data_IF_311488660574
#
_entry.id   IF_311488660574
#
_cell.length_a   1.000
_cell.length_b   1.000
_cell.length_c   1.000
_cell.angle_alpha   90.00
_cell.angle_beta   90.00
_cell.angle_gamma   90.00
#
_symmetry.space_group_name_H-M   'P 1'
#
loop_
_entity.id
_entity.type
_entity.pdbx_description
1 polymer ?
#
# COMPACT_ATOMS: atom_id res chain seq x y z
N UNK A 1 2.59 -13.06 -10.66
CA UNK A 1 3.59 -11.69 -10.61
C UNK A 1 3.33 -10.46 -10.64
N UNK A 2 3.38 -10.78 -12.43
CA UNK A 2 3.33 -9.49 -13.62
C UNK A 2 2.02 -8.52 -13.13
N UNK A 3 1.02 -9.31 -13.05
CA UNK A 3 -0.24 -8.19 -12.78
C UNK A 3 -0.06 -7.60 -11.57
N UNK A 4 0.19 -8.09 -10.40
CA UNK A 4 0.38 -7.69 -9.17
C UNK A 4 1.14 -6.86 -8.86
N UNK A 5 2.30 -6.26 -9.77
CA UNK A 5 2.99 -5.43 -9.61
C UNK A 5 3.08 -4.12 -10.48
N UNK A 6 2.30 -4.93 -11.83
CA UNK A 6 0.82 -3.60 -12.41
C UNK A 6 0.23 -2.95 -11.49
N UNK A 7 -0.79 -3.71 -10.54
CA UNK A 7 -1.63 -3.19 -9.37
C UNK A 7 -1.21 -2.38 -9.13
N UNK A 8 0.08 -2.52 -8.36
CA UNK A 8 1.08 -1.98 -7.49
C UNK A 8 1.46 -0.51 -7.77
N UNK A 9 1.78 -0.62 -9.19
CA UNK A 9 2.85 0.62 -10.14
C UNK A 9 1.20 1.77 -10.33
N UNK A 10 0.21 0.98 -10.81
CA UNK A 10 -1.18 2.05 -10.63
C UNK A 10 -1.38 2.79 -9.28
N UNK A 11 -1.63 2.08 -8.36
CA UNK A 11 -2.15 2.33 -7.23
C UNK A 11 -1.10 2.88 -6.46
N UNK A 12 0.07 2.60 -6.31
CA UNK A 12 1.46 3.32 -5.65
C UNK A 12 1.48 4.34 -6.44
N UNK A 13 1.36 4.45 -7.34
CA UNK A 13 2.09 5.68 -8.37
C UNK A 13 0.97 7.14 -8.16
N UNK A 14 -0.42 6.74 -8.05
CA UNK A 14 -1.52 7.44 -7.94
C UNK A 14 -1.47 7.82 -6.65
N UNK A 15 -1.10 7.04 -5.48
CA UNK A 15 -1.15 7.48 -4.31
C UNK A 15 0.08 8.69 -3.46
N UNK A 16 1.55 8.01 -4.37
CA UNK A 16 2.57 8.61 -4.22
C UNK A 16 2.88 10.03 -4.66
N UNK A 17 2.40 10.28 -5.71
CA UNK A 17 2.19 11.64 -6.60
C UNK A 17 1.35 12.39 -5.86
N UNK A 18 0.27 11.61 -5.55
CA UNK A 18 -0.99 12.86 -4.79
C UNK A 18 -0.67 13.38 -3.45
N UNK A 19 0.35 12.11 -2.59
CA UNK A 19 0.42 11.75 -1.42
C UNK A 19 1.73 13.53 -1.22
N UNK A 20 2.53 12.97 -2.51
CA UNK A 20 4.22 13.92 -2.29
C UNK A 20 4.02 15.75 -2.83
N UNK A 21 2.70 15.54 -3.73
CA UNK A 21 2.92 16.98 -4.82
C UNK A 21 2.11 17.75 -4.68
N UNK A 22 0.60 17.02 -3.83
CA UNK A 22 -0.82 17.61 -4.37
C UNK A 22 -1.47 17.06 -2.69
N UNK A 23 -0.81 17.01 -1.44
CA UNK A 23 -1.34 16.24 0.00
C UNK A 23 -2.77 15.81 0.63
N UNK A 24 -3.52 17.78 0.08
CA UNK A 24 -4.58 18.05 -0.13
C UNK A 24 -5.82 16.99 -0.58
N UNK A 25 -5.29 17.15 -1.78
CA UNK A 25 -6.01 15.88 -2.95
C UNK A 25 -5.64 14.56 -2.17
N UNK A 26 -4.64 14.27 -1.72
CA UNK A 26 -4.73 12.94 -1.11
C UNK A 26 -5.39 12.54 -0.10
N UNK A 27 -5.45 13.37 1.08
CA UNK A 27 -6.62 13.87 1.96
C UNK A 27 -7.65 13.52 1.85
N UNK A 28 -8.52 14.30 0.83
CA UNK A 28 -9.72 13.91 0.16
C UNK A 28 -9.91 12.36 -0.68
N UNK A 29 -9.20 12.33 -1.18
CA UNK A 29 -9.22 10.87 -2.50
C UNK A 29 -8.76 9.07 -1.81
N UNK A 30 -7.43 9.77 -1.09
CA UNK A 30 -7.26 8.23 -0.42
C UNK A 30 -7.21 8.36 0.65
N UNK A 31 -7.18 9.64 1.73
CA UNK A 31 -7.60 9.13 2.74
C UNK A 31 -9.39 9.21 2.95
N UNK A 32 -9.65 9.96 2.29
CA UNK A 32 -11.58 10.11 2.48
C UNK A 32 -11.76 10.68 3.60
N UNK A 33 -10.45 12.20 3.55
CA UNK A 33 -11.12 13.16 4.62
C UNK A 33 -11.23 12.49 6.28
N UNK A 34 -10.70 11.40 6.49
CA UNK A 34 -10.45 10.56 7.60
C UNK A 34 -9.51 10.91 8.68
N UNK A 35 -8.26 11.91 8.11
CA UNK A 35 -7.45 12.25 8.92
C UNK A 35 -7.30 14.12 8.50
N UNK A 36 -7.22 14.32 9.42
CA UNK A 36 -6.62 15.74 9.35
C UNK A 36 -5.68 16.09 8.35
N UNK A 37 -5.36 17.27 7.89
CA UNK A 37 -4.16 17.61 7.09
C UNK A 37 -3.36 17.56 8.09
N UNK A 38 -2.30 17.16 7.32
CA UNK A 38 -0.66 16.78 7.81
C UNK A 38 0.34 16.78 6.79
N UNK A 39 1.78 17.32 7.27
CA UNK A 39 2.83 17.30 5.95
C UNK A 39 3.34 15.65 5.91
N UNK A 40 3.18 14.79 7.10
CA UNK A 40 2.98 13.49 7.28
C UNK A 40 2.46 12.77 6.19
N UNK A 41 1.24 13.26 5.14
CA UNK A 41 1.27 13.13 4.23
C UNK A 41 1.91 13.04 3.31
N UNK A 42 3.41 13.56 3.14
CA UNK A 42 4.39 13.42 1.91
C UNK A 42 5.43 12.75 2.63
N UNK A 43 5.47 11.79 3.95
CA UNK A 43 6.09 11.06 4.27
C UNK A 43 5.16 9.61 3.96
N UNK A 44 4.25 9.48 3.97
CA UNK A 44 3.48 8.33 3.32
C UNK A 44 4.06 8.31 1.90
N UNK A 45 3.27 9.27 1.23
CA UNK A 45 4.03 9.32 -0.26
C UNK A 45 5.65 9.13 -0.41
N UNK A 46 6.25 9.09 0.25
CA UNK A 46 7.81 8.85 -0.06
C UNK A 46 7.73 7.60 0.02
N UNK A 47 7.06 6.93 1.00
CA UNK A 47 7.14 5.03 1.08
C UNK A 47 6.53 4.42 0.15
N UNK A 48 5.29 5.13 -0.31
CA UNK A 48 4.49 4.49 -1.40
C UNK A 48 5.20 4.56 -3.20
N UNK A 49 6.20 5.91 -2.96
CA UNK A 49 6.80 5.81 -3.95
C UNK A 49 7.69 5.06 -3.90
N UNK A 50 8.77 4.71 -3.13
CA UNK A 50 9.49 3.49 -3.02
C UNK A 50 8.85 2.17 -3.28
N UNK A 51 8.06 2.02 -2.79
CA UNK A 51 7.17 0.70 -3.37
C UNK A 51 6.70 0.92 -5.00
N UNK A 52 6.47 1.86 -5.46
CA UNK A 52 6.16 2.28 -6.88
C UNK A 52 7.36 1.61 -7.69
N UNK A 53 8.20 2.34 -7.25
CA UNK A 53 9.48 2.33 -7.89
C UNK A 53 9.88 1.00 -8.50
N UNK A 54 10.25 0.37 -6.82
CA UNK A 54 10.49 -1.08 -6.82
C UNK A 54 9.37 -2.06 -7.50
N UNK A 55 7.84 -2.03 -7.49
CA UNK A 55 7.29 -2.26 -7.92
C UNK A 55 7.44 -2.38 -9.95
N UNK A 56 7.59 -1.07 -9.94
CA UNK A 56 7.83 -1.31 -11.42
C UNK A 56 9.51 -1.62 -12.34
N UNK A 57 10.18 -1.83 -11.14
CA UNK A 57 11.24 -2.57 -11.69
C UNK A 57 10.64 -4.19 -11.70
N UNK A 58 10.00 -4.63 -10.30
CA UNK A 58 9.14 -5.85 -10.46
C UNK A 58 8.46 -6.37 -11.75
N UNK A 59 8.42 -5.41 -12.61
CA UNK A 59 7.45 -5.54 -13.88
C UNK A 59 8.38 -6.91 -14.70
N UNK A 60 9.85 -6.45 -14.97
CA UNK A 60 11.17 -6.61 -15.47
C UNK A 60 11.88 -8.00 -14.69
N UNK A 61 11.88 -7.82 -13.40
CA UNK A 61 12.73 -8.46 -12.28
C UNK A 61 11.30 -9.29 -11.47
N UNK A 62 10.32 -10.27 -12.17
CA UNK A 62 9.17 -10.26 -11.21
C UNK A 62 10.01 -11.09 -9.84
N UNK A 63 10.90 -12.05 -9.86
CA UNK A 63 11.23 -13.15 -8.83
C UNK A 63 11.93 -12.34 -8.12
N UNK A 64 12.86 -11.45 -8.21
CA UNK A 64 14.22 -10.81 -7.56
C UNK A 64 13.64 -9.90 -6.73
N UNK A 65 12.00 -9.34 -7.13
CA UNK A 65 11.82 -8.22 -6.47
C UNK A 65 10.45 -8.92 -5.75
N UNK A 66 10.36 -10.47 -5.56
CA UNK A 66 9.20 -10.50 -4.83
C UNK A 66 9.42 -9.94 -3.04
N UNK A 67 10.40 -9.73 -2.56
CA UNK A 67 10.60 -9.44 -1.30
C UNK A 67 9.92 -7.59 -1.17
N UNK A 68 9.85 -7.05 -2.13
CA UNK A 68 8.50 -6.20 -2.36
C UNK A 68 7.41 -6.47 -2.11
N UNK A 69 6.91 -7.51 -2.34
CA UNK A 69 5.22 -8.10 -1.77
C UNK A 69 5.10 -8.44 -0.69
N UNK A 70 6.52 -9.26 0.01
CA UNK A 70 6.49 -9.68 1.09
C UNK A 70 6.59 -8.57 2.08
N UNK A 71 6.89 -7.28 1.76
CA UNK A 71 7.24 -6.29 2.42
C UNK A 71 5.64 -5.05 2.37
N UNK A 72 4.96 -5.57 1.16
CA UNK A 72 3.82 -5.08 0.81
C UNK A 72 2.59 -5.63 1.64
N UNK A 73 2.65 -6.78 1.47
CA UNK A 73 2.34 -7.68 2.85
C UNK A 73 2.06 -7.27 4.16
N UNK A 74 3.35 -7.27 4.49
CA UNK A 74 3.47 -7.20 6.22
C UNK A 74 2.95 -5.75 6.56
N UNK A 75 3.33 -4.81 5.76
CA UNK A 75 2.87 -3.52 5.90
C UNK A 75 1.25 -3.09 5.93
N UNK A 76 0.99 -3.50 5.07
CA UNK A 76 -0.47 -3.37 4.76
C UNK A 76 -1.75 -4.21 6.23
N UNK A 77 -1.04 -5.17 6.20
CA UNK A 77 -1.63 -6.19 7.15
C UNK A 77 -1.11 -5.47 8.69
N UNK A 78 0.07 -4.96 9.00
CA UNK A 78 0.14 -4.63 10.19
C UNK A 78 -0.68 -3.03 10.51
N UNK A 79 -0.80 -2.30 9.21
CA UNK A 79 -1.63 -1.29 9.32
C UNK A 79 -2.80 -1.93 9.10
N UNK A 80 -3.61 -2.68 8.73
CA UNK A 80 -4.91 -2.98 8.96
C UNK A 80 -5.53 -3.32 10.55
N UNK A 81 -4.59 -4.08 11.29
CA UNK A 81 -4.16 -4.53 12.63
C UNK A 81 -4.19 -3.61 13.57
N UNK A 82 -3.27 -2.00 13.48
CA UNK A 82 -2.96 -1.69 14.30
C UNK A 82 -3.49 0.03 13.93
N UNK A 83 -4.15 0.19 13.06
CA UNK A 83 -4.85 1.10 13.03
C UNK A 83 -6.20 1.27 12.70
N UNK A 84 -6.55 0.32 11.57
CA UNK A 84 -7.89 0.24 11.08
C UNK A 84 -8.93 -0.54 12.16
N UNK A 85 -8.23 -1.81 12.66
CA UNK A 85 -8.65 -2.75 13.17
C UNK A 85 -9.28 -1.94 14.61
N UNK A 86 -8.34 -0.91 15.55
CA UNK A 86 -8.68 -0.45 16.47
C UNK A 86 -10.06 0.68 16.14
N UNK A 87 -9.51 1.62 14.99
CA UNK A 87 -10.44 2.01 14.35
C UNK A 87 -12.11 1.90 14.30
N UNK A 88 -12.31 0.76 13.93
CA UNK A 88 -13.21 0.22 13.95
C UNK A 88 -14.35 0.01 14.99
N UNK A 89 -13.54 -0.52 15.69
CA UNK A 89 -13.83 -1.06 17.43
C UNK A 89 -14.24 0.11 17.98
N UNK A 90 -13.30 1.16 17.78
CA UNK A 90 -14.12 2.54 18.43
C UNK A 90 -14.79 3.00 17.83
N UNK A 91 -15.56 2.65 16.64
CA UNK A 91 -16.37 3.89 15.79
C UNK A 91 -15.62 5.00 15.04
N UNK A 92 -14.51 5.03 15.12
CA UNK A 92 -13.71 6.64 14.85
C UNK A 92 -13.73 6.05 13.13
N UNK A 93 -13.02 7.69 12.71
CA UNK A 93 -13.05 7.57 11.52
C UNK A 93 -11.93 6.86 10.75
N UNK A 94 -11.88 6.37 9.47
CA UNK A 94 -10.90 6.12 9.08
C UNK A 94 -11.02 5.48 7.53
N UNK A 95 -10.20 5.58 6.59
CA UNK A 95 -10.11 5.73 5.48
C UNK A 95 -10.21 3.99 4.46
N UNK A 96 -12.17 4.05 4.47
CA UNK A 96 -12.59 2.89 3.98
C UNK A 96 -12.12 2.31 2.98
N UNK A 97 -12.29 3.04 2.28
CA UNK A 97 -11.58 2.72 0.39
C UNK A 97 -9.80 2.17 0.72
N UNK A 98 -9.27 2.67 1.38
CA UNK A 98 -7.51 2.03 1.39
C UNK A 98 -7.67 0.67 2.00
N UNK A 99 -8.58 0.96 3.62
CA UNK A 99 -8.84 -0.66 4.43
C UNK A 99 -9.56 -1.53 3.46
N UNK A 100 -10.19 -1.56 2.58
CA UNK A 100 -10.95 -2.83 2.37
C UNK A 100 -9.99 -3.40 0.67
N UNK A 101 -9.21 -1.80 0.17
CA UNK A 101 -8.15 -2.26 -0.29
C UNK A 101 -6.83 -3.34 -0.01
N UNK A 102 -6.44 -2.78 0.87
CA UNK A 102 -5.64 -3.40 2.27
C UNK A 102 -5.62 -4.95 2.59
N UNK A 103 -6.77 -5.11 2.72
CA UNK A 103 -7.17 -6.20 3.12
C UNK A 103 -7.73 -7.39 1.94
N UNK A 104 -8.05 -7.09 0.68
CA UNK A 104 -7.76 -7.94 -0.33
C UNK A 104 -6.56 -8.51 -0.83
N UNK A 105 -5.43 -6.79 -0.61
CA UNK A 105 -3.97 -7.28 -0.87
C UNK A 105 -3.49 -8.06 0.01
N UNK A 106 -3.60 -7.84 1.20
CA UNK A 106 -3.38 -9.18 2.37
C UNK A 106 -3.60 -10.82 1.99
N UNK A 107 -5.28 -10.67 1.69
CA UNK A 107 -5.79 -12.27 1.47
C UNK A 107 -5.08 -12.59 0.10
N UNK A 108 -4.96 -11.95 -1.16
CA UNK A 108 -4.24 -12.29 -2.19
C UNK A 108 -2.94 -12.82 -2.47
N UNK A 109 -2.13 -11.53 -1.82
CA UNK A 109 -0.21 -11.68 -2.47
C UNK A 109 0.05 -13.15 -1.45
N UNK A 110 -0.77 -13.97 -0.27
CA UNK A 110 0.07 -15.15 -0.10
C UNK A 110 0.07 -16.20 -0.66
N UNK A 111 -1.05 -16.10 -2.20
CA UNK A 111 -1.30 -17.00 -3.05
C UNK A 111 -0.20 -16.53 -3.99
N UNK A 112 0.29 -15.55 -4.36
CA UNK A 112 1.05 -14.71 -5.24
C UNK A 112 2.51 -14.72 -5.00
N UNK A 113 2.91 -14.97 -3.53
CA UNK A 113 4.21 -14.50 -3.43
C UNK A 113 4.92 -16.14 -3.72
N UNK A 114 6.30 -16.38 -4.14
CA UNK A 114 6.82 -17.68 -4.20
C UNK A 114 7.70 -17.52 -3.66
N UNK A 115 7.14 -18.39 -2.54
CA UNK A 115 7.46 -18.38 -0.85
C UNK A 115 8.83 -19.35 -0.76
N UNK A 116 9.17 -20.64 -1.38
CA UNK A 116 10.20 -20.79 -1.57
C UNK A 116 11.69 -20.16 -2.28
N UNK A 117 10.74 -18.91 -3.33
CA UNK A 117 11.91 -18.24 -4.04
C UNK A 117 13.08 -17.62 -3.04
N UNK A 118 11.60 -17.01 -1.71
CA UNK A 118 12.24 -16.07 -1.07
C UNK A 118 13.19 -16.11 0.50
N UNK A 119 12.74 -17.55 0.76
CA UNK A 119 13.20 -18.02 1.79
C UNK A 119 13.62 -18.98 2.04
N UNK A 120 14.15 -20.24 0.67
CA UNK A 120 14.35 -21.50 0.47
C UNK A 120 15.71 -21.36 -0.66
#
# INVERSE_FOLDING_TARGET
MKIMYLANVLVAGWISVSCLFSPKTAQQTVFTDAFAYSESFRLVGALWFAIFVLSALGLFYPRQMALVLVLQLIYKGTWLVVAAAPAIMKEDSYPKGMAMFFLVWVLVLPFVIPWREVFG
#
